data_IF_654470652691
#
_entry.id   IF_654470652691
#
_cell.length_a   1.000
_cell.length_b   1.000
_cell.length_c   1.000
_cell.angle_alpha   90.00
_cell.angle_beta   90.00
_cell.angle_gamma   90.00
#
_symmetry.space_group_name_H-M   'P 1'
#
loop_
_entity.id
_entity.type
_entity.pdbx_description
1 polymer ?
#
# COMPACT_ATOMS: atom_id res chain seq x y z
N UNK A 1 33.23 -5.60 7.02
CA UNK A 1 32.14 -6.15 6.25
C UNK A 1 32.16 -7.37 6.72
N UNK A 2 31.01 -7.05 8.13
CA UNK A 2 30.88 -8.12 9.23
C UNK A 2 29.47 -8.63 8.48
N UNK A 3 30.31 -10.06 8.54
CA UNK A 3 28.68 -12.02 8.21
C UNK A 3 28.02 -11.65 9.69
N UNK A 4 26.63 -11.31 9.34
CA UNK A 4 26.14 -11.60 10.42
C UNK A 4 24.83 -12.77 9.91
N UNK A 5 25.58 -14.16 10.86
CA UNK A 5 24.71 -15.15 10.78
C UNK A 5 23.76 -15.20 11.79
N UNK A 6 22.57 -16.25 10.55
CA UNK A 6 21.25 -16.52 11.57
C UNK A 6 20.72 -17.87 11.86
N UNK A 7 20.02 -18.12 13.12
CA UNK A 7 20.00 -19.59 13.58
C UNK A 7 18.89 -19.67 12.51
N UNK A 8 18.55 -20.59 11.95
CA UNK A 8 17.07 -21.41 11.65
C UNK A 8 16.64 -22.96 12.85
N UNK A 9 15.88 -22.94 13.34
CA UNK A 9 15.22 -24.00 14.08
C UNK A 9 15.78 -25.34 13.64
N UNK A 10 16.69 -25.53 12.54
CA UNK A 10 16.72 -26.76 11.86
C UNK A 10 18.21 -27.30 11.97
N UNK A 11 18.93 -25.92 13.26
CA UNK A 11 20.38 -26.93 13.25
C UNK A 11 21.60 -26.84 12.15
N UNK A 12 20.94 -25.67 10.94
CA UNK A 12 22.28 -25.10 9.99
C UNK A 12 21.94 -24.09 10.15
N UNK A 13 23.38 -23.34 10.39
CA UNK A 13 23.67 -22.00 9.92
C UNK A 13 23.98 -21.59 8.51
N UNK A 14 22.70 -21.61 7.38
CA UNK A 14 22.63 -20.61 6.81
C UNK A 14 23.22 -19.26 7.03
N UNK A 15 24.23 -19.05 5.55
CA UNK A 15 24.84 -17.92 5.48
C UNK A 15 23.83 -17.05 4.89
N UNK A 16 23.11 -15.94 5.52
CA UNK A 16 22.61 -14.51 4.35
C UNK A 16 23.46 -14.23 3.38
N UNK A 17 23.11 -14.34 2.06
CA UNK A 17 23.84 -13.64 1.57
C UNK A 17 22.92 -12.33 1.03
N UNK A 18 23.35 -11.52 1.14
CA UNK A 18 23.04 -9.91 0.28
C UNK A 18 22.03 -10.46 -1.23
N UNK A 19 21.41 -10.57 -1.77
CA UNK A 19 21.25 -10.58 -2.92
C UNK A 19 21.77 -9.32 -3.51
N UNK A 20 23.16 -9.02 -3.62
CA UNK A 20 24.23 -8.30 -4.22
C UNK A 20 23.78 -8.71 -5.69
N UNK A 21 22.72 -7.65 -6.17
CA UNK A 21 22.48 -7.31 -7.84
C UNK A 21 23.83 -6.64 -8.12
N UNK A 22 24.56 -8.00 -8.56
CA UNK A 22 25.85 -7.42 -9.34
C UNK A 22 25.38 -6.98 -10.58
N UNK A 23 24.87 -5.83 -11.53
CA UNK A 23 24.19 -5.82 -12.87
C UNK A 23 23.37 -4.84 -12.72
N UNK A 24 22.98 -3.94 -13.80
CA UNK A 24 21.70 -3.22 -13.52
C UNK A 24 20.35 -4.26 -13.26
N UNK A 25 19.75 -3.18 -12.29
CA UNK A 25 18.40 -4.39 -11.78
C UNK A 25 17.44 -3.72 -12.93
N UNK A 26 17.16 -5.04 -13.42
CA UNK A 26 15.93 -5.23 -14.12
C UNK A 26 14.46 -4.62 -13.49
N UNK A 27 14.43 -3.53 -13.62
CA UNK A 27 13.01 -2.85 -13.54
C UNK A 27 11.81 -3.37 -13.94
N UNK A 28 11.89 -4.02 -15.21
CA UNK A 28 10.77 -4.67 -15.59
C UNK A 28 10.18 -6.00 -14.55
N UNK A 29 11.38 -6.60 -15.01
CA UNK A 29 11.41 -7.87 -13.14
C UNK A 29 10.66 -7.24 -11.59
N UNK A 30 11.31 -6.04 -11.61
CA UNK A 30 10.79 -5.39 -10.22
C UNK A 30 9.73 -5.15 -10.80
N UNK A 31 8.93 -4.24 -11.34
CA UNK A 31 7.45 -3.79 -11.83
C UNK A 31 6.56 -5.32 -12.00
N UNK A 32 7.28 -6.15 -12.56
CA UNK A 32 6.30 -7.47 -12.96
C UNK A 32 6.15 -8.60 -11.31
N UNK A 33 6.60 -8.22 -10.45
CA UNK A 33 6.71 -9.32 -9.46
C UNK A 33 6.81 -8.91 -8.00
N UNK A 34 6.34 -7.30 -8.48
CA UNK A 34 5.63 -6.34 -7.05
C UNK A 34 4.05 -6.81 -7.07
N UNK A 35 4.05 -7.49 -5.47
CA UNK A 35 2.56 -7.70 -5.57
C UNK A 35 2.19 -7.35 -4.29
N UNK A 36 1.27 -7.75 -3.65
CA UNK A 36 0.51 -7.28 -2.63
C UNK A 36 1.15 -8.37 -1.58
N UNK A 37 1.67 -8.13 -1.01
CA UNK A 37 2.32 -8.98 0.54
C UNK A 37 1.67 -8.90 1.57
N UNK A 38 1.04 -9.72 2.44
CA UNK A 38 0.15 -9.54 3.37
C UNK A 38 0.47 -10.46 4.31
N UNK A 39 1.72 -10.79 4.27
CA UNK A 39 2.20 -12.40 5.56
C UNK A 39 3.83 -12.05 4.98
N UNK A 40 4.32 -11.97 6.12
CA UNK A 40 5.46 -11.34 7.23
C UNK A 40 6.11 -12.07 7.66
N UNK A 41 7.58 -12.67 7.71
CA UNK A 41 8.65 -13.42 8.24
C UNK A 41 8.51 -12.23 9.81
N UNK A 42 9.07 -12.73 10.70
CA UNK A 42 9.36 -12.00 12.08
C UNK A 42 11.02 -11.13 11.57
N UNK A 43 11.35 -11.25 11.07
CA UNK A 43 12.82 -10.78 9.95
C UNK A 43 12.72 -8.97 10.07
N UNK A 44 13.22 -8.31 10.53
CA UNK A 44 13.52 -6.82 11.02
C UNK A 44 13.37 -6.16 9.30
N UNK A 45 12.90 -5.04 9.57
CA UNK A 45 13.08 -4.33 8.69
C UNK A 45 14.27 -3.48 8.21
N UNK A 46 15.63 -3.02 8.61
CA UNK A 46 16.45 -2.44 9.18
C UNK A 46 16.14 -0.56 8.68
N UNK A 47 16.78 0.32 9.43
CA UNK A 47 16.33 1.89 8.90
C UNK A 47 17.32 2.35 8.14
N UNK A 48 18.45 1.57 7.44
CA UNK A 48 19.06 1.98 6.23
C UNK A 48 18.68 1.62 5.24
N UNK A 49 17.91 0.55 5.69
CA UNK A 49 17.16 -0.61 4.04
C UNK A 49 15.68 0.67 4.02
N UNK A 50 15.24 0.85 4.69
CA UNK A 50 13.75 2.08 4.73
C UNK A 50 13.93 3.21 4.48
N UNK A 51 15.14 3.49 4.96
CA UNK A 51 16.26 5.22 4.21
C UNK A 51 16.10 4.85 2.70
N UNK A 52 17.16 3.85 2.40
CA UNK A 52 16.97 3.98 0.88
C UNK A 52 16.03 3.63 -0.06
N UNK A 53 14.86 2.63 0.40
CA UNK A 53 13.38 3.34 -0.02
C UNK A 53 12.78 4.23 -0.01
N UNK A 54 13.14 4.40 0.92
CA UNK A 54 12.27 6.19 1.06
C UNK A 54 13.17 6.97 -0.07
N UNK A 55 14.29 7.43 0.24
CA UNK A 55 15.45 7.77 -0.93
C UNK A 55 15.36 7.76 -2.07
N UNK A 56 15.22 6.61 -2.63
CA UNK A 56 14.48 5.84 -4.03
C UNK A 56 13.10 6.74 -4.27
N UNK A 57 12.26 6.09 -3.79
CA UNK A 57 11.02 6.47 -3.56
C UNK A 57 10.22 7.90 -3.96
N UNK A 58 11.27 8.80 -3.22
CA UNK A 58 10.51 10.21 -3.11
C UNK A 58 11.00 11.34 -4.39
N UNK A 59 11.52 10.14 -5.27
CA UNK A 59 11.95 10.98 -7.19
C UNK A 59 10.48 10.69 -7.38
N UNK A 60 9.68 10.35 -6.90
CA UNK A 60 7.90 10.30 -7.47
C UNK A 60 7.54 11.77 -7.97
N UNK A 61 6.88 11.57 -9.25
CA UNK A 61 6.23 12.93 -9.40
C UNK A 61 5.44 13.31 -8.54
N UNK A 62 5.40 14.55 -8.55
CA UNK A 62 3.96 15.64 -7.87
C UNK A 62 3.67 16.95 -8.97
N UNK A 63 2.07 17.06 -9.32
CA UNK A 63 1.51 18.30 -9.66
C UNK A 63 2.65 19.79 -9.44
N UNK A 64 3.12 19.88 -10.80
CA UNK A 64 4.56 21.20 -10.00
C UNK A 64 5.20 21.09 -9.28
N UNK A 65 5.39 19.74 -9.17
CA UNK A 65 6.24 19.79 -8.08
C UNK A 65 6.43 20.10 -6.86
N UNK A 66 5.21 20.30 -6.32
CA UNK A 66 4.73 21.00 -5.04
C UNK A 66 5.33 19.94 -3.47
N UNK A 67 5.28 18.77 -4.13
CA UNK A 67 5.64 17.36 -2.95
C UNK A 67 4.87 17.22 -1.67
N UNK A 68 3.76 17.60 -1.94
CA UNK A 68 3.25 17.51 -0.68
C UNK A 68 2.69 16.36 0.11
N UNK A 69 3.41 15.41 -0.17
CA UNK A 69 3.21 13.76 0.52
C UNK A 69 4.26 14.01 1.62
N UNK A 70 3.59 13.19 3.36
CA UNK A 70 4.37 13.48 4.21
C UNK A 70 4.09 11.71 4.40
N UNK A 71 4.96 10.73 4.87
CA UNK A 71 5.35 9.42 5.78
C UNK A 71 5.38 9.58 6.68
N UNK A 72 4.38 8.83 7.75
CA UNK A 72 5.09 8.72 8.72
C UNK A 72 5.63 6.98 8.94
N UNK A 73 6.30 7.06 9.63
CA UNK A 73 7.18 5.74 10.05
C UNK A 73 6.88 5.24 11.54
N UNK A 74 5.83 4.12 11.15
CA UNK A 74 5.31 3.22 12.25
C UNK A 74 6.18 1.94 12.66
N UNK A 75 6.71 1.99 13.59
CA UNK A 75 7.39 0.71 14.50
C UNK A 75 6.65 0.22 15.36
N UNK A 76 6.18 1.39 16.30
CA UNK A 76 5.75 0.77 17.80
C UNK A 76 4.16 0.01 17.30
N UNK A 77 4.19 -0.96 18.02
CA UNK A 77 3.27 -2.08 18.15
C UNK A 77 1.73 -1.85 18.39
N UNK A 78 2.30 -1.02 19.49
CA UNK A 78 0.63 -0.54 19.37
C UNK A 78 -0.48 0.49 19.32
N UNK A 79 0.59 1.41 18.36
CA UNK A 79 0.02 2.22 17.05
C UNK A 79 -0.64 1.19 15.66
N UNK A 80 0.38 0.33 15.40
CA UNK A 80 0.27 -0.58 14.65
C UNK A 80 -1.39 -1.38 14.82
N UNK A 81 -1.03 -1.87 15.86
CA UNK A 81 -2.47 -2.59 16.20
C UNK A 81 -4.07 -1.80 16.25
N UNK A 82 -3.38 -0.23 16.79
CA UNK A 82 -4.62 0.64 16.77
C UNK A 82 -5.38 1.00 15.38
N UNK A 83 -4.52 1.40 14.44
CA UNK A 83 -4.72 1.39 12.78
C UNK A 83 -5.57 0.22 12.17
N UNK A 84 -4.78 -1.20 12.86
CA UNK A 84 -6.03 -2.36 12.57
C UNK A 84 -7.46 -2.48 13.02
N UNK A 85 -7.45 -1.41 13.58
CA UNK A 85 -8.49 -1.43 14.83
C UNK A 85 -9.39 -0.47 14.09
N UNK A 86 -9.28 0.46 13.83
CA UNK A 86 -9.51 1.66 12.75
C UNK A 86 -9.96 1.19 11.51
N UNK A 87 -9.23 0.12 10.75
CA UNK A 87 -9.25 -0.69 9.62
C UNK A 87 -10.36 -1.24 8.94
N UNK A 88 -10.87 -2.07 10.65
CA UNK A 88 -12.42 -2.46 10.96
C UNK A 88 -13.25 -2.48 10.20
N UNK A 89 -14.03 -1.73 10.94
CA UNK A 89 -15.06 -0.81 9.99
C UNK A 89 -15.01 -0.86 8.42
N UNK A 90 -14.61 -0.08 7.83
CA UNK A 90 -14.03 -0.54 6.26
C UNK A 90 -14.12 -1.46 5.66
N UNK A 91 -13.18 -2.65 6.44
CA UNK A 91 -13.18 -3.73 6.22
C UNK A 91 -14.29 -4.84 6.28
N UNK A 92 -15.42 -4.20 7.15
CA UNK A 92 -16.56 -5.18 7.86
C UNK A 92 -17.75 -5.08 6.26
N UNK A 93 -17.23 -3.48 6.18
CA UNK A 93 -18.44 -2.69 5.14
C UNK A 93 -17.61 -3.90 4.11
N UNK A 94 -16.65 -3.54 3.26
CA UNK A 94 -15.99 -4.11 2.01
C UNK A 94 -16.13 -5.76 1.76
N UNK A 95 -16.84 -6.49 3.37
CA UNK A 95 -16.71 -8.17 3.38
C UNK A 95 -18.72 -8.37 3.02
N UNK A 96 -18.93 -7.74 3.57
CA UNK A 96 -20.36 -7.82 3.22
C UNK A 96 -21.28 -7.05 1.87
N UNK A 97 -20.56 -6.52 1.62
CA UNK A 97 -20.87 -5.99 0.08
C UNK A 97 -20.65 -7.21 -0.94
N UNK A 98 -19.15 -7.71 -0.72
CA UNK A 98 -18.29 -8.59 -1.54
C UNK A 98 -19.61 -10.07 -0.83
N UNK A 99 -19.62 -10.38 -0.09
CA UNK A 99 -20.56 -11.69 0.19
C UNK A 99 -22.09 -11.37 -0.06
N UNK A 100 -22.40 -10.05 -0.45
CA UNK A 100 -23.78 -9.77 -1.09
C UNK A 100 -23.76 -10.06 -2.92
N UNK A 101 -22.69 -9.97 -3.23
CA UNK A 101 -22.24 -9.93 -4.76
C UNK A 101 -22.14 -8.20 -5.27
N UNK A 102 -21.72 -7.30 -4.39
CA UNK A 102 -21.64 -6.05 -5.02
C UNK A 102 -19.93 -5.79 -5.18
N UNK A 103 -19.73 -4.77 -5.71
CA UNK A 103 -18.41 -4.28 -6.68
C UNK A 103 -18.27 -3.59 -5.09
N UNK A 104 -17.44 -3.71 -3.90
CA UNK A 104 -17.26 -3.05 -2.94
C UNK A 104 -16.80 -1.27 -2.92
N UNK A 105 -17.07 -0.78 -2.32
CA UNK A 105 -16.81 0.69 -2.34
C UNK A 105 -17.38 1.42 -3.30
N UNK A 106 -17.95 1.14 -4.41
CA UNK A 106 -18.36 0.91 -5.90
C UNK A 106 -19.09 2.93 -5.55
N UNK A 107 -18.24 3.81 -6.48
CA UNK A 107 -18.53 5.41 -6.26
C UNK A 107 -19.73 5.51 -7.01
N UNK A 108 -20.28 4.95 -8.05
CA UNK A 108 -21.09 5.06 -9.25
C UNK A 108 -22.65 4.08 -8.15
N UNK A 109 -22.58 3.68 -7.66
CA UNK A 109 -23.75 2.64 -7.40
C UNK A 109 -24.47 2.60 -5.72
N UNK A 110 -25.24 3.09 -5.01
CA UNK A 110 -25.00 3.05 -3.48
C UNK A 110 -25.34 1.60 -3.36
N UNK A 111 -24.53 1.59 -1.86
CA UNK A 111 -24.69 0.29 -1.47
C UNK A 111 -26.04 -0.20 -1.55
N UNK A 112 -25.71 -1.91 -1.50
CA UNK A 112 -27.38 -2.67 -1.25
C UNK A 112 -27.31 -3.20 -0.01
N UNK A 113 -25.88 -3.30 0.88
CA UNK A 113 -25.89 -3.96 2.03
C UNK A 113 -26.46 -2.83 3.03
N UNK A 114 -27.56 -3.61 4.14
CA UNK A 114 -27.52 -3.16 5.16
C UNK A 114 -26.63 -2.83 6.07
N UNK A 115 -27.28 -2.00 6.94
CA UNK A 115 -26.05 -2.11 8.83
C UNK A 115 -26.50 -2.64 9.33
N UNK A 116 -27.27 -4.20 9.31
CA UNK A 116 -27.29 -5.27 10.11
C UNK A 116 -26.18 -6.29 9.17
N UNK A 117 -26.24 -6.31 8.40
CA UNK A 117 -25.75 -7.73 7.39
C UNK A 117 -23.89 -7.02 7.62
N UNK A 118 -24.03 -5.40 7.39
CA UNK A 118 -22.83 -5.34 7.87
C UNK A 118 -21.98 -5.77 9.45
N UNK A 119 -22.89 -5.09 10.29
CA UNK A 119 -22.80 -5.46 11.68
C UNK A 119 -22.48 -6.73 11.95
N UNK A 120 -23.33 -7.77 11.18
CA UNK A 120 -23.28 -9.28 11.36
C UNK A 120 -22.01 -9.85 10.68
N UNK A 121 -21.30 -9.06 9.61
CA UNK A 121 -20.00 -9.60 8.81
C UNK A 121 -18.89 -9.75 9.65
N UNK A 122 -17.94 -10.71 9.74
CA UNK A 122 -16.80 -11.29 10.26
C UNK A 122 -15.95 -10.56 9.36
N UNK A 123 -14.66 -9.35 10.20
CA UNK A 123 -13.78 -9.60 8.83
C UNK A 123 -12.73 -10.05 8.84
N UNK A 124 -12.44 -10.42 7.48
CA UNK A 124 -11.28 -11.72 7.40
C UNK A 124 -9.89 -10.84 7.66
N UNK A 125 -9.06 -11.52 8.26
CA UNK A 125 -8.34 -11.69 8.72
C UNK A 125 -6.69 -10.84 8.10
N UNK A 126 -7.18 -11.16 6.45
CA UNK A 126 -5.98 -10.60 5.11
C UNK A 126 -6.53 -9.00 5.76
N UNK A 127 -7.32 -8.24 6.56
CA UNK A 127 -7.66 -6.80 6.14
C UNK A 127 -6.66 -6.22 7.76
N UNK A 128 -6.19 -7.15 8.66
CA UNK A 128 -5.89 -6.28 9.73
C UNK A 128 -4.41 -6.67 10.28
N UNK A 129 -4.40 -7.70 10.11
CA UNK A 129 -3.39 -8.93 10.19
C UNK A 129 -1.79 -8.57 10.07
N UNK A 130 -2.09 -7.99 8.21
CA UNK A 130 -0.96 -7.26 7.68
C UNK A 130 -0.02 -6.02 8.59
N UNK A 131 -1.37 -5.44 9.01
CA UNK A 131 -0.40 -3.84 10.23
C UNK A 131 0.26 -4.56 11.26
N UNK A 132 -0.26 -5.57 11.70
CA UNK A 132 -0.15 -6.07 13.20
C UNK A 132 1.49 -6.59 13.28
N UNK A 133 1.10 -7.70 12.26
CA UNK A 133 2.32 -8.44 12.01
C UNK A 133 3.77 -7.77 11.19
N UNK A 134 3.30 -6.81 10.47
CA UNK A 134 4.44 -5.99 9.48
C UNK A 134 6.01 -5.55 10.18
N UNK A 135 7.06 -5.46 9.57
CA UNK A 135 8.01 -4.95 10.53
C UNK A 135 8.02 -3.41 10.58
N UNK A 136 7.33 -2.66 9.94
CA UNK A 136 7.03 -1.29 10.26
C UNK A 136 5.73 -0.88 9.25
N UNK A 137 5.09 -0.15 9.64
CA UNK A 137 3.47 0.74 8.48
C UNK A 137 3.80 1.91 8.53
N UNK A 138 3.83 2.42 6.85
CA UNK A 138 4.00 3.61 6.77
C UNK A 138 2.87 4.36 6.46
N UNK A 139 2.54 5.43 7.27
CA UNK A 139 1.15 6.46 6.81
C UNK A 139 2.02 7.21 6.05
N UNK A 140 0.95 7.57 4.77
CA UNK A 140 1.56 8.06 3.80
C UNK A 140 -0.08 9.47 4.28
N UNK A 141 0.43 10.54 3.84
CA UNK A 141 -0.54 11.84 4.19
C UNK A 141 0.01 12.35 2.48
N UNK A 142 -1.11 13.63 2.30
CA UNK A 142 -1.10 14.35 1.44
C UNK A 142 -1.73 16.17 2.40
N UNK A 143 -0.60 16.85 1.91
CA UNK A 143 -1.19 18.14 2.50
C UNK A 143 -2.39 18.74 0.82
N UNK A 144 -3.34 18.79 1.63
CA UNK A 144 -4.45 19.43 0.37
C UNK A 144 -4.15 20.74 0.79
N UNK A 145 -3.56 21.68 1.06
CA UNK A 145 -3.45 23.30 0.87
C UNK A 145 -2.43 23.00 -1.01
N UNK A 146 -1.89 22.03 -0.90
CA UNK A 146 -0.81 22.44 -2.02
C UNK A 146 -0.78 21.18 -2.90
N UNK A 147 -2.09 20.24 -2.65
CA UNK A 147 -2.35 19.13 -4.10
C UNK A 147 -3.05 20.35 -4.78
N UNK A 148 -2.94 20.15 -6.04
CA UNK A 148 -3.87 19.84 -7.16
C UNK A 148 -5.02 18.89 -7.34
N UNK A 149 -5.99 19.17 -7.56
CA UNK A 149 -7.72 18.79 -8.02
C UNK A 149 -8.71 19.63 -8.93
N UNK A 150 -7.82 19.81 -9.82
CA UNK A 150 -8.46 20.31 -11.25
C UNK A 150 -9.72 19.40 -11.81
N UNK A 151 -9.99 18.51 -11.35
CA UNK A 151 -11.39 17.50 -11.48
C UNK A 151 -12.30 18.18 -10.18
N UNK A 152 -11.95 18.64 -9.28
CA UNK A 152 -12.93 19.38 -8.27
C UNK A 152 -13.84 19.88 -8.38
N UNK A 153 -14.44 20.33 -9.92
CA UNK A 153 -15.63 21.26 -10.21
C UNK A 153 -16.52 20.15 -11.02
N UNK A 154 -16.08 18.48 -11.35
CA UNK A 154 -16.74 17.98 -12.40
C UNK A 154 -17.97 17.10 -10.97
N UNK A 155 -19.02 16.84 -12.16
CA UNK A 155 -19.69 15.69 -11.26
C UNK A 155 -19.42 14.79 -11.48
N UNK A 156 -18.53 14.20 -11.00
CA UNK A 156 -18.03 13.06 -10.48
C UNK A 156 -16.61 12.48 -9.27
N UNK A 157 -16.29 11.02 -9.03
CA UNK A 157 -15.21 11.47 -8.26
C UNK A 157 -14.04 11.86 -8.46
N UNK A 158 -13.61 12.61 -7.93
CA UNK A 158 -12.24 13.11 -8.31
C UNK A 158 -11.40 11.76 -7.56
N UNK A 159 -10.49 12.12 -9.12
CA UNK A 159 -8.92 11.67 -9.09
C UNK A 159 -7.88 12.04 -9.19
N UNK A 160 -7.80 13.33 -9.44
CA UNK A 160 -6.82 14.07 -9.78
C UNK A 160 -5.36 14.27 -8.76
N UNK A 161 -6.06 14.56 -7.83
CA UNK A 161 -4.98 14.60 -6.43
C UNK A 161 -4.22 13.69 -6.27
N UNK A 162 -5.33 12.46 -6.45
CA UNK A 162 -3.61 10.80 -6.43
C UNK A 162 -2.85 10.81 -7.68
N UNK A 163 -2.84 11.63 -8.01
CA UNK A 163 -1.72 11.85 -9.27
C UNK A 163 -0.56 12.22 -8.67
N UNK A 164 -0.65 13.07 -7.67
CA UNK A 164 0.92 13.90 -6.89
C UNK A 164 1.00 13.06 -5.47
N UNK A 165 -0.05 11.50 -5.33
CA UNK A 165 0.45 11.26 -4.00
C UNK A 165 0.60 9.68 -4.51
N UNK A 166 -0.15 8.90 -4.85
CA UNK A 166 0.45 7.40 -5.94
C UNK A 166 1.24 6.86 -6.06
N UNK A 167 2.11 7.90 -7.16
CA UNK A 167 3.19 7.71 -7.52
C UNK A 167 4.49 6.94 -6.71
N UNK A 168 4.46 7.94 -5.80
CA UNK A 168 5.46 7.79 -4.71
C UNK A 168 5.06 6.55 -3.65
N UNK A 169 3.72 6.40 -3.50
CA UNK A 169 2.96 5.02 -3.03
C UNK A 169 3.60 3.47 -3.54
N UNK A 170 3.62 3.70 -5.04
CA UNK A 170 4.44 2.75 -6.07
C UNK A 170 5.68 2.78 -5.82
N UNK A 171 6.41 3.66 -5.68
CA UNK A 171 7.36 3.66 -5.61
C UNK A 171 8.35 3.16 -4.39
N UNK A 172 7.56 3.37 -3.26
CA UNK A 172 7.64 3.03 -1.90
C UNK A 172 7.87 1.33 -2.18
N UNK A 173 7.03 0.69 -2.57
CA UNK A 173 6.92 -0.55 -2.97
C UNK A 173 7.13 -1.31 -3.96
N UNK A 174 7.64 -0.91 -5.13
CA UNK A 174 9.01 -0.68 -6.18
C UNK A 174 10.63 -0.83 -5.13
N UNK A 175 10.86 0.16 -4.67
CA UNK A 175 11.80 -0.20 -3.99
C UNK A 175 12.09 -0.76 -2.76
N UNK A 176 11.21 -1.76 -2.01
CA UNK A 176 10.84 -2.20 -1.11
C UNK A 176 11.08 -3.51 -1.91
N UNK A 177 10.39 -3.89 -3.00
CA UNK A 177 10.65 -5.33 -3.70
C UNK A 177 12.07 -5.49 -4.05
N UNK A 178 12.75 -4.47 -4.36
CA UNK A 178 14.04 -4.49 -4.74
C UNK A 178 14.75 -4.69 -3.46
N UNK A 179 15.00 -4.33 -2.59
CA UNK A 179 15.67 -4.14 -1.08
C UNK A 179 15.22 -5.55 -0.41
N UNK A 180 14.52 -6.73 -1.51
CA UNK A 180 13.45 -7.83 -0.74
C UNK A 180 13.02 -7.98 0.16
N UNK A 181 12.37 -6.97 0.09
CA UNK A 181 11.26 -6.51 1.07
C UNK A 181 9.84 -6.54 0.63
N UNK A 182 8.53 -6.61 0.97
CA UNK A 182 7.10 -6.26 0.20
C UNK A 182 6.27 -6.09 1.10
N UNK A 183 5.11 -5.31 0.65
CA UNK A 183 4.25 -4.70 1.35
C UNK A 183 2.87 -4.82 0.76
N UNK A 184 1.65 -4.30 0.90
CA UNK A 184 0.84 -4.27 0.32
C UNK A 184 -0.06 -2.40 0.56
N UNK A 185 -0.96 -2.09 -0.59
CA UNK A 185 -1.43 -0.83 -0.27
C UNK A 185 -2.82 -1.00 0.67
N UNK A 186 -3.31 -0.43 1.73
CA UNK A 186 -4.31 -0.61 2.28
C UNK A 186 -5.03 1.25 2.48
N UNK A 187 -6.53 1.11 2.22
CA UNK A 187 -6.95 2.07 2.57
C UNK A 187 -8.35 1.97 3.84
N UNK A 188 -8.06 0.92 4.09
CA UNK A 188 -9.38 0.55 5.09
C UNK A 188 -9.26 1.69 6.21
N UNK A 189 -8.16 2.30 6.99
CA UNK A 189 -8.14 3.19 8.18
C UNK A 189 -8.72 4.65 7.66
N UNK A 190 -8.95 4.85 5.97
CA UNK A 190 -9.40 5.97 5.61
C UNK A 190 -10.69 6.57 6.41
N UNK A 191 -11.57 5.49 6.11
CA UNK A 191 -13.02 5.78 6.86
C UNK A 191 -13.02 6.46 8.37
N UNK A 192 -12.14 5.85 8.63
CA UNK A 192 -12.00 6.22 10.05
C UNK A 192 -10.79 7.76 10.42
N UNK A 193 -10.72 8.31 9.21
CA UNK A 193 -9.52 9.30 9.16
C UNK A 193 -9.14 10.51 10.07
N UNK A 194 -10.29 10.93 11.11
CA UNK A 194 -10.06 11.58 11.65
C UNK A 194 -9.26 11.26 13.16
N UNK A 195 -9.68 9.60 13.34
CA UNK A 195 -9.42 8.85 14.14
C UNK A 195 -8.04 8.83 13.81
N UNK A 196 -7.62 8.07 12.79
CA UNK A 196 -6.05 8.25 12.57
C UNK A 196 -5.25 9.27 13.12
N UNK A 197 -5.81 10.78 12.20
CA UNK A 197 -4.91 11.85 12.58
C UNK A 197 -5.14 12.07 14.16
N UNK A 198 -5.85 11.80 14.37
CA UNK A 198 -5.83 11.87 16.68
C UNK A 198 -4.46 10.98 16.80
N UNK A 199 -4.63 10.05 16.40
CA UNK A 199 -3.64 8.97 16.75
C UNK A 199 -2.15 9.38 16.67
N UNK A 200 -2.00 9.82 15.37
CA UNK A 200 -0.92 10.10 14.55
C UNK A 200 -0.20 11.26 15.24
N UNK A 201 -1.33 12.21 15.62
CA UNK A 201 -0.91 13.93 15.42
C UNK A 201 -0.71 14.50 14.23
N UNK A 202 -1.71 14.02 13.42
CA UNK A 202 -2.14 14.67 11.54
C UNK A 202 -2.48 16.25 12.12
N UNK A 203 -2.48 17.45 11.29
CA UNK A 203 -2.67 18.54 11.23
C UNK A 203 -4.02 18.07 9.86
N UNK A 204 -4.99 18.98 10.04
CA UNK A 204 -6.21 19.17 9.76
C UNK A 204 -5.90 19.13 8.36
N UNK A 205 -5.19 20.10 7.52
CA UNK A 205 -4.85 20.27 5.98
C UNK A 205 -4.21 19.00 5.61
N UNK A 206 -4.22 17.54 6.15
CA UNK A 206 -3.73 16.57 6.08
C UNK A 206 -4.73 15.23 5.60
N UNK A 207 -4.57 14.97 4.56
CA UNK A 207 -5.43 13.84 3.97
C UNK A 207 -4.25 12.18 4.26
N UNK A 208 -5.24 11.70 4.72
CA UNK A 208 -4.70 9.82 4.41
C UNK A 208 -4.91 9.35 3.32
N UNK A 209 -3.96 8.94 2.83
CA UNK A 209 -3.96 8.29 1.20
C UNK A 209 -3.56 6.95 1.55
N UNK A 210 -2.99 6.35 2.49
CA UNK A 210 -2.61 5.03 2.61
C UNK A 210 -1.92 5.00 3.41
N UNK A 211 -2.14 3.52 4.09
CA UNK A 211 -1.19 2.65 4.72
C UNK A 211 -0.54 1.53 4.48
N UNK A 212 0.92 1.54 4.50
CA UNK A 212 1.75 0.42 3.54
C UNK A 212 2.33 -0.46 4.59
N UNK A 213 1.76 -1.56 5.17
CA UNK A 213 2.43 -2.14 6.23
C UNK A 213 3.59 -3.16 5.05
N UNK A 214 4.94 -2.78 5.68
CA UNK A 214 6.32 -3.43 5.12
C UNK A 214 6.88 -4.32 5.88
N UNK A 215 7.38 -5.54 5.47
CA UNK A 215 8.21 -6.75 5.73
C UNK A 215 8.74 -7.59 5.32
N UNK A 216 9.36 -8.57 5.44
CA UNK A 216 10.46 -9.80 4.78
C UNK A 216 9.06 -10.80 4.26
N UNK A 217 8.70 -10.75 3.15
CA UNK A 217 7.81 -11.61 2.54
C UNK A 217 7.91 -13.09 2.45
N UNK A 218 6.75 -13.82 3.42
CA UNK A 218 7.20 -15.65 3.51
C UNK A 218 6.67 -16.60 2.13
N UNK A 219 6.05 -15.21 1.34
CA UNK A 219 6.03 -15.78 0.08
C UNK A 219 6.22 -15.00 -0.82
N UNK A 220 7.20 -14.65 -2.34
CA UNK A 220 7.35 -13.80 -2.62
C UNK A 220 7.03 -14.06 -4.18
N UNK A 221 5.77 -13.69 -4.51
CA UNK A 221 4.91 -13.91 -6.34
C UNK A 221 6.30 -13.65 -7.15
N UNK A 222 6.13 -14.36 -7.95
CA UNK A 222 6.95 -14.47 -9.20
C UNK A 222 6.33 -14.19 -10.89
N UNK A 223 4.69 -14.78 -10.27
CA UNK A 223 4.18 -14.44 -11.43
C UNK A 223 2.69 -13.93 -11.07
N UNK A 224 2.41 -12.38 -11.47
CA UNK A 224 1.04 -11.89 -11.23
C UNK A 224 0.42 -11.92 -12.76
N UNK A 225 -1.85 -12.47 -12.76
CA UNK A 225 -2.00 -12.32 -13.50
C UNK A 225 -2.54 -10.69 -13.60
N UNK A 226 -2.60 -10.57 -15.25
CA UNK A 226 -2.91 -8.87 -15.72
C UNK A 226 -3.47 -9.26 -16.89
N UNK A 227 -4.60 -7.91 -17.45
CA UNK A 227 -5.62 -8.20 -18.64
C UNK A 227 -4.14 -8.02 -19.79
N UNK A 228 -4.57 -8.62 -20.82
CA UNK A 228 -3.33 -8.35 -22.17
C UNK A 228 -3.43 -6.79 -22.74
N UNK A 229 -2.80 -6.50 -23.17
CA UNK A 229 -2.20 -4.72 -23.57
C UNK A 229 -3.57 -4.80 -24.71
N UNK A 230 -4.16 -5.49 -25.23
CA UNK A 230 -5.20 -5.33 -26.44
C UNK A 230 -6.80 -5.30 -25.21
N UNK A 231 -6.78 -5.66 -24.44
CA UNK A 231 -7.84 -5.27 -23.11
C UNK A 231 -7.37 -4.24 -22.39
N UNK A 232 -6.22 -2.99 -22.49
CA UNK A 232 -5.63 -2.26 -21.70
C UNK A 232 -5.53 -0.92 -22.68
N UNK A 233 -5.52 -0.91 -24.10
CA UNK A 233 -4.97 0.12 -24.58
C UNK A 233 -5.71 -0.22 -26.18
N UNK A 234 -6.52 0.71 -26.25
CA UNK A 234 -7.19 0.89 -27.80
C UNK A 234 -6.38 2.04 -28.52
N UNK A 235 -6.66 2.11 -29.62
CA UNK A 235 -5.99 3.30 -30.55
C UNK A 235 -6.37 4.49 -30.43
N UNK A 236 -6.39 5.76 -30.42
CA UNK A 236 -6.97 7.17 -30.93
C UNK A 236 -8.00 7.51 -29.81
N UNK A 237 -9.10 6.40 -29.80
CA UNK A 237 -10.50 6.18 -28.90
C UNK A 237 -10.61 5.43 -28.10
N UNK A 238 -11.44 5.68 -27.30
CA UNK A 238 -11.68 4.69 -26.14
C UNK A 238 -12.58 3.25 -26.90
N UNK A 239 -13.07 3.18 -27.82
CA UNK A 239 -13.92 2.66 -28.95
C UNK A 239 -13.20 2.09 -30.27
N UNK A 240 -11.44 2.40 -30.14
CA UNK A 240 -10.85 2.04 -31.05
C UNK A 240 -10.54 0.69 -31.32
N UNK A 241 -9.53 0.42 -32.03
CA UNK A 241 -9.16 -0.59 -32.43
C UNK A 241 -8.13 -1.33 -31.02
N UNK A 242 -7.80 -2.18 -30.71
CA UNK A 242 -6.73 -3.08 -29.60
C UNK A 242 -5.76 -2.74 -30.28
N UNK A 243 -4.42 -2.05 -29.93
CA UNK A 243 -3.45 -1.79 -29.54
C UNK A 243 -2.38 -3.10 -29.30
#
# INVERSE_FOLDING_TARGET
MSERLWWSGAGAFRRWQPIVHHGPVDLYEVMRTTAAVREFTDDPLPDDVLKRILDNARFAPSGGNRQGARVIVIRDRATRDALAELSIPSARRYAAQLANGESPWNPLHPPKVTAAQIAATEVPSHFTEPLRHAAVALAVFVDLEVVAAVDQDLDRIGVISGASIYPLVWNILLAARNEGYGGTITTSAVSEEPRVRELLGVPDSYALAAVLPLGKPRRQPTKLKRASIAELATRDRFDGEPF
#
